data_IF_329036060210
#
_entry.id   IF_329036060210
#
_cell.length_a   1.000
_cell.length_b   1.000
_cell.length_c   1.000
_cell.angle_alpha   90.00
_cell.angle_beta   90.00
_cell.angle_gamma   90.00
#
_symmetry.space_group_name_H-M   'P 1'
#
loop_
_entity.id
_entity.type
_entity.pdbx_description
1 polymer ?
#
# COMPACT_ATOMS: atom_id res chain seq x y z
N UNK A 1 -20.31 -11.66 -23.02
CA UNK A 1 -20.07 -10.91 -21.84
C UNK A 1 -18.76 -10.67 -20.81
N UNK A 2 -18.20 -12.05 -21.33
CA UNK A 2 -16.89 -12.04 -20.67
C UNK A 2 -15.94 -10.87 -21.54
N UNK A 3 -15.76 -10.82 -22.38
CA UNK A 3 -14.94 -9.88 -23.75
C UNK A 3 -15.16 -8.30 -23.01
N UNK A 4 -16.33 -7.90 -22.01
CA UNK A 4 -16.68 -6.72 -21.89
C UNK A 4 -16.32 -6.30 -20.39
N UNK A 5 -15.91 -7.35 -19.41
CA UNK A 5 -15.42 -7.48 -18.45
C UNK A 5 -14.08 -7.42 -17.60
N UNK A 6 -13.42 -8.51 -18.46
CA UNK A 6 -12.00 -8.15 -18.90
C UNK A 6 -11.55 -6.45 -19.04
N UNK A 7 -11.14 -5.99 -19.90
CA UNK A 7 -10.57 -4.95 -20.36
C UNK A 7 -11.01 -3.59 -19.09
N UNK A 8 -12.27 -3.82 -19.14
CA UNK A 8 -13.06 -2.77 -17.82
C UNK A 8 -12.15 -3.28 -16.55
N UNK A 9 -12.23 -4.33 -15.86
CA UNK A 9 -11.70 -4.56 -14.87
C UNK A 9 -9.96 -4.01 -14.80
N UNK A 10 -9.53 -5.13 -15.84
CA UNK A 10 -7.74 -4.23 -16.01
C UNK A 10 -7.24 -3.02 -16.18
N UNK A 11 -8.44 -2.00 -16.86
CA UNK A 11 -8.27 -0.12 -16.47
C UNK A 11 -8.40 -0.15 -15.41
N UNK A 12 -9.70 -1.01 -14.78
CA UNK A 12 -9.92 -0.15 -13.06
C UNK A 12 -9.02 -0.48 -11.81
N UNK A 13 -8.43 -1.64 -12.24
CA UNK A 13 -7.71 -2.55 -11.41
C UNK A 13 -6.00 -1.16 -11.52
N UNK A 14 -5.69 -1.00 -12.74
CA UNK A 14 -4.61 -0.71 -13.32
C UNK A 14 -4.94 1.16 -12.89
N UNK A 15 -6.33 2.05 -12.93
CA UNK A 15 -6.48 3.37 -11.97
C UNK A 15 -5.82 3.47 -10.88
N UNK A 16 -6.44 2.34 -10.06
CA UNK A 16 -6.76 2.25 -8.49
C UNK A 16 -5.17 1.71 -7.82
N UNK A 17 -4.71 1.04 -8.56
CA UNK A 17 -3.04 0.84 -8.24
C UNK A 17 -2.33 2.00 -8.54
N UNK A 18 -2.60 2.80 -9.98
CA UNK A 18 -1.47 3.95 -10.09
C UNK A 18 -2.39 4.98 -9.11
N UNK A 19 -3.49 5.53 -8.96
CA UNK A 19 -3.98 6.03 -7.41
C UNK A 19 -2.89 5.69 -6.05
N UNK A 20 -2.79 4.56 -5.68
CA UNK A 20 -2.47 3.89 -4.52
C UNK A 20 -0.83 4.12 -4.65
N UNK A 21 -0.33 4.21 -6.00
CA UNK A 21 1.23 4.62 -6.04
C UNK A 21 1.44 5.93 -6.10
N UNK A 22 0.74 6.73 -6.65
CA UNK A 22 1.16 8.41 -6.59
C UNK A 22 0.26 8.77 -5.07
N UNK A 23 0.08 8.20 -4.59
CA UNK A 23 -0.75 8.41 -2.79
C UNK A 23 0.67 8.73 -1.92
N UNK A 24 1.44 7.17 -2.24
CA UNK A 24 2.30 6.92 -1.64
C UNK A 24 3.83 7.47 -2.00
N UNK A 25 3.86 7.21 -2.58
CA UNK A 25 5.32 8.62 -3.86
C UNK A 25 4.85 9.67 -3.42
N UNK A 26 4.23 10.56 -3.31
CA UNK A 26 3.71 12.03 -3.44
C UNK A 26 3.59 12.57 -2.08
N UNK A 27 3.29 11.56 -1.00
CA UNK A 27 2.98 11.94 0.63
C UNK A 27 4.74 11.27 1.19
N UNK A 28 5.24 10.42 0.58
CA UNK A 28 6.59 10.07 0.63
C UNK A 28 7.84 11.06 0.46
N UNK A 29 7.68 12.09 -1.01
CA UNK A 29 8.07 13.16 -1.49
C UNK A 29 7.89 14.58 -0.89
N UNK A 30 6.69 14.60 -0.24
CA UNK A 30 6.28 15.28 0.76
C UNK A 30 6.67 15.53 1.60
N UNK A 31 7.01 15.05 2.23
CA UNK A 31 6.95 14.31 3.62
C UNK A 31 9.19 14.60 3.90
N UNK A 32 9.46 14.09 2.68
CA UNK A 32 10.62 14.37 3.00
C UNK A 32 11.11 15.56 2.82
N UNK A 33 10.59 16.88 1.99
CA UNK A 33 11.02 17.86 1.69
C UNK A 33 10.83 18.44 2.60
N UNK A 34 9.85 18.55 3.66
CA UNK A 34 9.47 18.77 4.76
C UNK A 34 9.95 18.83 6.11
N UNK A 35 10.49 17.45 6.29
CA UNK A 35 11.73 17.01 6.95
C UNK A 35 12.61 18.02 6.91
N UNK A 36 13.82 17.72 5.71
CA UNK A 36 14.84 18.67 5.45
C UNK A 36 14.54 19.89 5.11
N UNK A 37 13.71 20.66 5.03
CA UNK A 37 13.06 22.34 5.19
C UNK A 37 12.93 21.97 6.73
N UNK A 38 12.59 21.64 7.58
CA UNK A 38 12.82 21.29 9.36
C UNK A 38 14.01 21.83 9.97
N UNK A 39 14.54 20.79 9.65
CA UNK A 39 15.96 20.09 9.72
C UNK A 39 17.04 21.64 9.59
N UNK A 40 16.79 22.48 8.29
CA UNK A 40 17.54 23.82 8.11
C UNK A 40 16.83 24.48 9.23
N UNK A 41 15.59 24.84 9.22
CA UNK A 41 15.45 25.24 10.27
C UNK A 41 16.02 25.65 11.65
N UNK A 42 16.79 24.13 12.75
CA UNK A 42 17.30 24.33 13.49
C UNK A 42 15.91 24.10 14.89
N UNK A 43 14.73 23.17 14.31
CA UNK A 43 13.60 22.75 14.92
C UNK A 43 14.55 21.65 15.82
N UNK A 44 13.72 21.04 16.71
CA UNK A 44 14.49 19.89 17.49
C UNK A 44 13.92 18.82 16.54
N UNK A 45 15.16 18.00 15.84
CA UNK A 45 15.15 17.19 15.10
C UNK A 45 13.91 15.87 15.33
N UNK A 46 14.07 15.77 16.68
CA UNK A 46 13.24 14.25 17.42
C UNK A 46 11.59 14.61 16.66
N UNK A 47 11.02 16.30 17.37
CA UNK A 47 9.84 16.60 17.14
C UNK A 47 9.02 16.43 15.40
N UNK A 48 9.94 16.95 14.76
CA UNK A 48 10.48 16.55 12.84
C UNK A 48 10.25 15.25 12.88
N UNK A 49 10.96 14.55 13.47
CA UNK A 49 11.38 12.95 13.22
C UNK A 49 10.03 12.11 13.25
N UNK A 50 9.29 13.01 13.95
CA UNK A 50 7.73 11.77 14.64
C UNK A 50 6.63 11.90 14.04
N UNK A 51 7.09 13.80 13.76
CA UNK A 51 5.99 14.05 12.61
C UNK A 51 6.29 13.78 10.70
N UNK A 52 7.39 13.30 10.56
CA UNK A 52 7.55 12.74 9.19
C UNK A 52 7.38 11.24 9.41
N UNK A 53 7.57 10.56 10.89
CA UNK A 53 7.19 8.76 10.61
C UNK A 53 5.75 8.72 10.29
N UNK A 54 4.96 9.89 11.06
CA UNK A 54 3.10 9.43 11.55
C UNK A 54 2.84 10.09 9.84
N UNK A 55 3.32 10.98 9.44
CA UNK A 55 2.53 11.19 7.94
C UNK A 55 3.24 10.43 6.91
N UNK A 56 4.25 10.10 6.74
CA UNK A 56 4.83 8.57 5.79
C UNK A 56 3.72 7.39 6.54
N UNK A 57 3.60 6.59 7.47
CA UNK A 57 2.66 5.69 8.33
C UNK A 57 1.32 5.98 7.46
N UNK A 58 0.86 6.61 8.07
CA UNK A 58 -1.13 7.58 7.45
C UNK A 58 -0.90 7.27 5.74
N UNK A 59 0.21 7.90 4.92
CA UNK A 59 0.20 8.15 3.83
C UNK A 59 0.33 6.58 2.73
N UNK A 60 1.08 5.66 3.39
CA UNK A 60 1.69 4.09 3.24
C UNK A 60 0.05 3.87 3.36
N UNK A 61 -0.18 3.59 4.73
CA UNK A 61 -1.48 2.88 4.40
C UNK A 61 -2.78 2.97 3.91
N UNK A 62 -3.05 4.22 3.50
CA UNK A 62 -3.67 4.88 2.77
C UNK A 62 -3.48 4.45 1.32
N UNK A 63 -1.82 4.42 0.68
CA UNK A 63 -1.79 3.78 -0.45
C UNK A 63 -2.06 2.48 -0.78
N UNK A 64 -1.63 1.44 0.46
CA UNK A 64 -2.04 0.03 0.54
C UNK A 64 -3.72 0.02 0.51
N UNK A 65 -4.44 0.42 0.99
CA UNK A 65 -5.85 0.42 0.58
C UNK A 65 -6.30 0.74 -0.75
N UNK A 66 -5.68 1.29 -1.30
CA UNK A 66 -5.81 1.46 -2.99
C UNK A 66 -4.79 0.63 -3.33
N UNK A 67 -3.83 0.17 -3.16
CA UNK A 67 -3.09 -1.00 -3.76
C UNK A 67 -3.79 -2.50 -3.38
N UNK A 68 -4.25 -2.92 -2.34
CA UNK A 68 -5.45 -4.14 -1.93
C UNK A 68 -6.46 -4.07 -3.06
N UNK A 69 -6.96 -2.96 -3.10
CA UNK A 69 -8.40 -2.88 -3.33
C UNK A 69 -8.28 -3.16 -5.24
N UNK A 70 -7.29 -2.61 -5.88
CA UNK A 70 -6.40 -2.95 -7.42
C UNK A 70 -6.58 -4.63 -7.48
N UNK A 71 -5.96 -5.47 -6.44
CA UNK A 71 -5.65 -6.98 -6.76
C UNK A 71 -6.95 -7.66 -6.41
N UNK A 72 -7.92 -7.23 -5.48
CA UNK A 72 -9.37 -7.44 -5.60
C UNK A 72 -9.95 -7.67 -6.71
N UNK A 73 -9.94 -6.57 -7.74
CA UNK A 73 -10.41 -6.11 -8.88
C UNK A 73 -9.77 -7.50 -10.09
N UNK A 74 -7.94 -7.27 -9.56
CA UNK A 74 -7.35 -8.60 -10.72
C UNK A 74 -7.65 -9.75 -10.24
N UNK A 75 -7.84 -9.74 -9.34
CA UNK A 75 -8.44 -11.47 -8.96
C UNK A 75 -9.73 -12.16 -9.49
N UNK A 76 -10.57 -11.35 -9.11
CA UNK A 76 -12.16 -11.54 -10.03
C UNK A 76 -12.40 -11.11 -11.14
N UNK A 77 -11.35 -10.66 -12.37
CA UNK A 77 -11.66 -10.14 -13.37
C UNK A 77 -11.10 -11.63 -14.60
N UNK A 78 -10.27 -12.34 -13.81
CA UNK A 78 -9.67 -13.70 -13.95
C UNK A 78 -10.51 -14.71 -14.64
N UNK A 79 -10.50 -15.35 -15.40
CA UNK A 79 -10.91 -16.56 -15.44
C UNK A 79 -10.17 -17.90 -14.79
N UNK A 80 -10.97 -18.35 -13.90
CA UNK A 80 -10.52 -19.65 -12.99
C UNK A 80 -10.14 -20.87 -13.95
N UNK A 81 -8.95 -20.85 -14.30
CA UNK A 81 -8.16 -22.22 -14.75
C UNK A 81 -7.41 -22.57 -14.11
N UNK A 82 -7.18 -24.71 -13.88
CA UNK A 82 -5.82 -24.31 -13.09
C UNK A 82 -4.74 -23.52 -13.17
N UNK A 83 -3.96 -23.19 -14.38
CA UNK A 83 -3.23 -22.03 -14.68
C UNK A 83 -2.96 -21.02 -14.14
N UNK A 84 -4.03 -20.45 -14.45
CA UNK A 84 -4.30 -18.97 -14.24
C UNK A 84 -3.76 -18.86 -12.67
N UNK A 85 -5.12 -20.06 -11.81
CA UNK A 85 -5.39 -20.21 -10.53
C UNK A 85 -4.32 -19.79 -9.36
N UNK A 86 -3.49 -20.59 -10.08
CA UNK A 86 -1.42 -20.88 -9.55
C UNK A 86 -1.36 -19.81 -9.30
N UNK A 87 -1.28 -19.09 -10.94
CA UNK A 87 -0.35 -17.32 -11.25
C UNK A 87 -1.09 -16.61 -9.65
N UNK A 88 -2.34 -16.67 -9.89
CA UNK A 88 -3.38 -15.65 -9.36
C UNK A 88 -2.75 -15.60 -7.29
N UNK A 89 -2.87 -17.23 -7.03
CA UNK A 89 -2.76 -17.44 -5.40
C UNK A 89 -1.24 -17.37 -5.03
N UNK A 90 -0.78 -17.05 -5.67
CA UNK A 90 1.32 -16.80 -5.65
C UNK A 90 0.97 -15.38 -5.54
N UNK A 91 0.69 -14.47 -6.65
CA UNK A 91 0.81 -13.32 -6.30
C UNK A 91 -0.13 -12.59 -5.24
N UNK A 92 -0.83 -13.24 -4.90
CA UNK A 92 -2.08 -12.93 -3.85
C UNK A 92 -1.71 -13.31 -2.54
N UNK A 93 -0.50 -14.32 -2.54
CA UNK A 93 0.57 -14.62 -1.34
C UNK A 93 1.71 -13.35 -1.18
N UNK A 94 2.38 -13.43 -2.37
CA UNK A 94 3.48 -12.51 -2.02
C UNK A 94 2.89 -11.13 -1.65
N UNK A 95 1.71 -10.54 -2.27
CA UNK A 95 0.92 -9.82 -1.68
C UNK A 95 0.79 -9.43 -0.60
N UNK A 96 -0.09 -10.72 0.07
CA UNK A 96 -0.84 -10.34 1.72
C UNK A 96 0.68 -10.98 2.54
N UNK A 97 1.93 -10.79 2.12
CA UNK A 97 3.38 -11.22 3.00
C UNK A 97 4.25 -9.86 2.63
N UNK A 98 4.03 -9.36 2.00
CA UNK A 98 5.08 -7.79 1.51
C UNK A 98 3.59 -7.01 2.63
N UNK A 99 2.72 -6.72 2.55
CA UNK A 99 1.31 -5.86 2.98
C UNK A 99 1.97 -6.29 4.77
N UNK A 100 2.06 -7.27 4.76
CA UNK A 100 2.03 -7.89 6.12
C UNK A 100 3.13 -7.61 6.84
N UNK A 101 4.19 -7.86 6.35
CA UNK A 101 5.86 -7.53 6.62
C UNK A 101 5.95 -5.94 6.91
N UNK A 102 5.43 -5.15 5.72
CA UNK A 102 5.52 -3.36 5.93
C UNK A 102 4.85 -2.79 6.80
N UNK A 103 3.72 -3.66 7.73
CA UNK A 103 2.73 -3.58 8.73
C UNK A 103 2.96 -3.28 9.90
N UNK A 104 3.54 -4.80 10.04
CA UNK A 104 4.99 -5.02 11.17
C UNK A 104 6.09 -4.34 11.36
N UNK A 105 6.44 -3.94 10.54
CA UNK A 105 8.01 -2.95 10.30
C UNK A 105 7.46 -1.34 10.91
N UNK A 106 6.49 -0.88 10.64
CA UNK A 106 6.06 0.31 10.43
C UNK A 106 5.22 0.57 11.75
N UNK A 107 4.73 -0.89 12.50
CA UNK A 107 4.20 -0.53 13.88
C UNK A 107 4.45 -1.22 15.11
N UNK A 108 6.04 -2.02 14.46
CA UNK A 108 7.03 -2.55 15.16
C UNK A 108 5.81 -3.61 16.65
N UNK A 109 4.84 -4.26 16.33
CA UNK A 109 4.07 -5.51 16.68
C UNK A 109 3.25 -5.80 15.39
N UNK A 110 3.68 -7.13 15.73
CA UNK A 110 2.54 -8.11 15.54
C UNK A 110 1.15 -7.78 15.53
N UNK A 111 0.85 -8.12 14.25
CA UNK A 111 -1.20 -7.64 14.06
C UNK A 111 -1.72 -8.85 15.06
N UNK A 112 -1.01 -10.12 15.09
CA UNK A 112 -2.10 -11.22 16.76
C UNK A 112 -1.49 -10.73 17.76
N UNK A 113 -0.75 -9.30 18.25
CA UNK A 113 -0.19 -9.19 19.60
C UNK A 113 -1.81 -8.01 19.62
N UNK A 114 -2.73 -8.51 20.05
CA UNK A 114 -4.00 -7.90 20.81
C UNK A 114 -3.69 -7.57 22.12
N UNK A 115 -3.82 -6.70 22.58
CA UNK A 115 -3.80 -5.75 23.81
C UNK A 115 -4.72 -6.38 24.83
N UNK A 116 -4.03 -7.86 24.93
CA UNK A 116 -4.71 -7.97 26.27
C UNK A 116 -4.90 -6.93 27.61
N UNK A 117 -5.05 -6.11 27.44
CA UNK A 117 -5.45 -5.33 28.99
C UNK A 117 -6.65 -6.46 29.40
#
# INVERSE_FOLDING_TARGET
MQDLIEPIAEWGASVVELLGIFIIVGISFYTLIYGSVGLFKKDKAETIFRQVRQRLGRGILLGLEFLVAADIIHTVAVELTFQTVSVLAIIVLIRTFLSFTLDVELTGRWPWQDSSG
#
